data_IF_457192703682
#
_entry.id   IF_457192703682
#
_cell.length_a   1.000
_cell.length_b   1.000
_cell.length_c   1.000
_cell.angle_alpha   90.00
_cell.angle_beta   90.00
_cell.angle_gamma   90.00
#
_symmetry.space_group_name_H-M   'P 1'
#
loop_
_entity.id
_entity.type
_entity.pdbx_description
1 polymer ?
#
# COMPACT_ATOMS: atom_id res chain seq x y z
N UNK A 1 -9.32 16.56 -17.48
CA UNK A 1 -9.27 15.21 -17.31
C UNK A 1 -9.19 15.57 -15.71
N UNK A 2 -10.04 14.85 -14.79
CA UNK A 2 -10.15 14.55 -13.18
C UNK A 2 -8.75 13.64 -13.01
N UNK A 3 -7.68 14.51 -12.45
CA UNK A 3 -6.66 14.03 -11.57
C UNK A 3 -7.27 12.30 -10.66
N UNK A 4 -6.78 11.32 -10.71
CA UNK A 4 -6.79 10.95 -9.63
C UNK A 4 -6.28 10.74 -8.46
N UNK A 5 -6.73 10.90 -7.78
CA UNK A 5 -6.57 11.81 -6.31
C UNK A 5 -5.74 10.69 -5.27
N UNK A 6 -4.87 10.76 -4.92
CA UNK A 6 -4.52 9.92 -3.78
C UNK A 6 -4.91 9.61 -2.10
N UNK A 7 -5.75 9.24 -1.40
CA UNK A 7 -6.29 9.64 0.04
C UNK A 7 -5.38 9.91 0.67
N UNK A 8 -5.55 10.51 1.66
CA UNK A 8 -4.67 11.24 2.67
C UNK A 8 -3.98 10.39 3.92
N UNK A 9 -4.40 9.45 3.98
CA UNK A 9 -4.11 7.80 4.73
C UNK A 9 -2.89 7.62 3.81
N UNK A 10 -3.15 7.12 2.42
CA UNK A 10 -2.05 6.60 1.74
C UNK A 10 -0.93 7.79 1.68
N UNK A 11 -1.03 8.53 1.30
CA UNK A 11 0.08 9.70 1.11
C UNK A 11 1.00 10.11 2.78
N UNK A 12 0.24 9.67 3.73
CA UNK A 12 0.97 9.51 5.07
C UNK A 12 1.89 8.48 5.51
N UNK A 13 1.01 7.51 4.84
CA UNK A 13 2.01 6.09 5.14
C UNK A 13 3.06 5.78 3.64
N UNK A 14 2.97 6.43 2.86
CA UNK A 14 4.19 6.54 1.64
C UNK A 14 5.21 7.04 2.14
N UNK A 15 4.64 8.44 2.71
CA UNK A 15 6.26 9.77 3.65
C UNK A 15 6.82 8.86 4.70
N UNK A 16 5.86 7.76 5.60
CA UNK A 16 6.52 7.35 6.47
C UNK A 16 7.90 6.36 5.89
N UNK A 17 7.01 5.65 4.82
CA UNK A 17 7.72 4.60 4.21
C UNK A 17 8.97 5.05 3.59
N UNK A 18 9.02 5.93 2.76
CA UNK A 18 10.55 6.76 1.99
C UNK A 18 10.93 7.16 3.47
N UNK A 19 10.36 7.91 4.14
CA UNK A 19 11.98 8.38 5.53
C UNK A 19 12.16 7.17 5.95
N UNK A 20 11.79 5.76 6.21
CA UNK A 20 12.30 5.11 6.66
C UNK A 20 13.32 3.77 5.13
N UNK A 21 13.02 3.92 4.31
CA UNK A 21 13.65 3.61 3.03
C UNK A 21 14.93 4.88 2.83
N UNK A 22 14.82 5.89 3.10
CA UNK A 22 16.60 6.61 3.15
C UNK A 22 17.19 6.48 4.11
N UNK A 23 16.27 5.88 5.34
CA UNK A 23 17.01 6.11 6.58
C UNK A 23 17.81 4.58 6.42
N UNK A 24 17.67 3.55 5.87
CA UNK A 24 18.13 2.44 5.46
C UNK A 24 19.17 2.39 4.20
N UNK A 25 18.91 3.97 2.99
CA UNK A 25 20.13 4.05 2.42
C UNK A 25 19.78 3.21 1.25
N UNK A 26 18.57 2.55 1.21
CA UNK A 26 18.16 1.81 0.21
C UNK A 26 16.62 2.06 -0.60
N UNK A 27 16.48 2.66 -1.45
CA UNK A 27 14.98 3.18 -2.48
C UNK A 27 14.30 1.74 -2.69
N UNK A 28 15.32 0.55 -3.30
CA UNK A 28 14.98 -0.60 -3.57
C UNK A 28 13.64 -1.23 -2.26
N UNK A 29 14.08 -0.98 -0.93
CA UNK A 29 13.27 -1.63 -0.36
C UNK A 29 12.18 -0.65 0.27
N UNK A 30 11.60 0.57 -0.49
CA UNK A 30 10.82 1.15 -0.39
C UNK A 30 9.34 0.45 -0.28
N UNK A 31 8.85 -0.45 -1.04
CA UNK A 31 7.82 -0.96 -1.04
C UNK A 31 7.76 -2.08 0.14
N UNK A 32 8.89 -2.81 0.40
CA UNK A 32 8.85 -3.53 1.60
C UNK A 32 8.71 -2.84 2.70
N UNK A 33 9.37 -1.59 3.03
CA UNK A 33 8.81 -0.60 4.41
C UNK A 33 7.14 -0.08 3.86
N UNK A 34 6.65 0.32 3.25
CA UNK A 34 5.36 0.76 2.78
C UNK A 34 4.61 -0.50 2.94
N UNK A 35 5.02 -1.89 2.58
CA UNK A 35 4.12 -3.00 2.89
C UNK A 35 4.01 -2.95 4.71
N UNK A 36 5.13 -2.68 5.38
CA UNK A 36 4.78 -2.90 7.03
C UNK A 36 4.51 -1.63 7.11
N UNK A 37 4.34 -0.37 7.16
CA UNK A 37 3.18 0.33 7.37
C UNK A 37 2.06 0.44 7.00
N UNK A 38 1.55 0.17 6.14
CA UNK A 38 0.32 -0.93 5.55
C UNK A 38 0.01 -1.83 6.87
N UNK A 39 0.56 -2.47 7.05
CA UNK A 39 0.35 -3.50 8.08
C UNK A 39 -0.03 -3.16 9.73
N UNK A 40 0.70 -1.99 9.91
CA UNK A 40 0.89 -1.32 10.97
C UNK A 40 -0.40 -0.23 11.25
N UNK A 41 -1.17 -0.05 10.40
CA UNK A 41 -1.96 1.12 9.97
C UNK A 41 -3.57 0.00 9.96
N UNK A 42 -3.47 -0.62 11.11
CA UNK A 42 -4.77 -1.23 11.12
C UNK A 42 -6.02 -0.43 11.19
N UNK A 43 -6.81 1.03 10.88
CA UNK A 43 -7.53 1.60 10.73
C UNK A 43 -7.85 1.46 9.19
N UNK A 44 -6.81 1.19 8.04
CA UNK A 44 -6.53 1.16 6.67
C UNK A 44 -7.06 0.64 6.32
N UNK A 45 -7.62 0.18 4.83
CA UNK A 45 -8.38 -0.14 3.98
C UNK A 45 -7.67 -1.30 3.67
N UNK A 46 -6.00 -1.56 3.80
CA UNK A 46 -5.32 -2.15 3.52
C UNK A 46 -5.27 -3.71 4.16
N UNK A 47 -5.06 -3.08 5.52
CA UNK A 47 -5.51 -3.92 6.80
C UNK A 47 -6.75 -4.38 7.03
N UNK A 48 -8.30 -4.02 6.41
CA UNK A 48 -8.96 -4.34 6.57
C UNK A 48 -9.16 -5.44 5.46
N UNK A 49 -8.40 -5.48 4.36
CA UNK A 49 -8.67 -6.50 3.25
C UNK A 49 -7.96 -7.49 3.59
N UNK A 50 -6.56 -7.31 4.25
CA UNK A 50 -5.99 -8.20 4.84
C UNK A 50 -6.69 -9.41 5.61
N UNK A 51 -7.24 -8.71 6.78
CA UNK A 51 -8.27 -8.94 7.89
C UNK A 51 -9.37 -9.93 6.97
N UNK A 52 -9.34 -9.94 5.97
CA UNK A 52 -10.63 -10.68 4.88
C UNK A 52 -10.00 -12.16 4.65
N UNK A 53 -9.02 -12.26 4.78
CA UNK A 53 -8.31 -13.42 4.50
C UNK A 53 -7.16 -14.12 5.40
N UNK A 54 -6.73 -13.03 6.55
CA UNK A 54 -5.70 -13.49 7.49
C UNK A 54 -6.27 -13.37 9.00
N UNK A 55 -5.79 -14.52 9.76
CA UNK A 55 -6.65 -13.99 11.11
C UNK A 55 -5.29 -12.51 11.95
N UNK A 56 -5.28 -11.91 12.78
CA UNK A 56 -4.59 -11.01 12.97
C UNK A 56 -3.41 -11.42 13.26
N UNK A 57 -3.37 -12.93 14.40
CA UNK A 57 -2.46 -13.34 14.40
C UNK A 57 -0.95 -13.47 13.37
N UNK A 58 -1.15 -14.00 12.15
CA UNK A 58 -0.63 -14.35 10.70
C UNK A 58 -0.55 -12.68 9.95
N UNK A 59 -1.29 -11.87 10.27
CA UNK A 59 -1.05 -10.17 9.91
C UNK A 59 0.35 -9.75 10.59
N UNK A 60 -0.03 -10.11 12.45
CA UNK A 60 1.78 -9.90 13.19
C UNK A 60 2.28 -10.58 12.51
N UNK A 61 2.35 -12.45 12.08
CA UNK A 61 3.54 -13.02 11.59
C UNK A 61 3.74 -12.16 10.22
N UNK A 62 3.48 -11.92 9.05
CA UNK A 62 3.87 -11.38 8.14
C UNK A 62 4.82 -10.21 8.80
N UNK A 63 4.17 -9.46 9.65
CA UNK A 63 5.16 -8.00 10.02
C UNK A 63 6.15 -8.61 10.00
N UNK A 64 6.58 -9.48 11.43
CA UNK A 64 7.34 -9.54 12.32
C UNK A 64 8.48 -10.30 11.18
N UNK A 65 8.06 -11.26 10.40
CA UNK A 65 9.20 -11.81 8.81
C UNK A 65 9.69 -11.20 7.99
N UNK A 66 8.69 -9.81 7.74
CA UNK A 66 8.93 -8.65 6.73
C UNK A 66 10.16 -7.61 7.58
N UNK A 67 10.18 -7.64 9.28
CA UNK A 67 10.81 -6.47 9.78
C UNK A 67 12.46 -7.62 9.63
N UNK A 68 12.22 -8.82 9.72
CA UNK A 68 13.29 -9.70 9.77
C UNK A 68 14.33 -9.37 8.67
N UNK A 69 13.30 -9.67 7.76
CA UNK A 69 14.09 -9.40 5.91
C UNK A 69 14.88 -8.02 5.70
N UNK A 70 13.81 -7.66 6.34
CA UNK A 70 14.51 -5.66 6.26
C UNK A 70 15.67 -5.34 6.93
N UNK A 71 15.87 -5.89 8.39
CA UNK A 71 17.14 -6.17 8.93
C UNK A 71 18.13 -6.47 8.17
N UNK A 72 17.95 -7.95 7.98
CA UNK A 72 18.72 -8.65 6.64
C UNK A 72 19.47 -8.07 5.66
N UNK A 73 18.62 -7.23 4.80
CA UNK A 73 18.45 -6.36 3.84
C UNK A 73 19.56 -5.28 4.11
N UNK A 74 19.62 -4.90 5.26
CA UNK A 74 20.05 -3.36 5.74
C UNK A 74 22.17 -4.25 6.03
N UNK A 75 22.00 -5.13 6.10
CA UNK A 75 23.42 -5.64 6.12
C UNK A 75 23.89 -6.30 5.17
N UNK A 76 23.48 -6.05 3.73
CA UNK A 76 24.20 -6.47 2.67
C UNK A 76 24.73 -5.49 2.00
N UNK A 77 25.61 -5.28 1.24
CA UNK A 77 26.67 -4.57 0.25
C UNK A 77 25.28 -3.68 -0.46
N UNK A 78 24.64 -2.15 -0.36
CA UNK A 78 23.75 -1.51 -1.38
C UNK A 78 24.45 -0.70 -2.14
N UNK A 79 24.00 -0.88 -3.57
CA UNK A 79 24.41 -0.23 -4.46
C UNK A 79 23.56 1.25 -4.04
N UNK A 80 24.10 2.52 -4.20
CA UNK A 80 23.47 3.51 -3.69
C UNK A 80 23.02 4.48 -4.72
N UNK A 81 23.04 3.75 -6.00
CA UNK A 81 22.66 4.56 -6.97
C UNK A 81 21.20 4.61 -7.24
N UNK A 82 20.32 4.57 -6.24
CA UNK A 82 19.23 5.04 -6.43
C UNK A 82 18.95 5.83 -5.45
N UNK A 83 18.40 7.37 -5.16
CA UNK A 83 17.84 7.92 -4.73
C UNK A 83 16.63 7.54 -3.87
N UNK A 84 15.82 7.40 -2.87
CA UNK A 84 14.67 6.72 -2.17
C UNK A 84 13.85 7.89 -2.87
N UNK A 85 13.90 9.34 -3.27
CA UNK A 85 12.87 10.33 -3.62
C UNK A 85 12.50 9.91 -4.62
N UNK A 86 13.30 9.64 -5.61
CA UNK A 86 13.11 8.86 -7.17
C UNK A 86 12.08 8.15 -7.40
N UNK A 87 11.66 7.21 -6.11
CA UNK A 87 11.42 5.55 -6.61
C UNK A 87 10.01 5.73 -5.75
N UNK A 88 9.57 6.80 -4.82
CA UNK A 88 8.21 7.32 -3.85
C UNK A 88 7.27 7.54 -4.70
N UNK A 89 8.11 8.44 -6.10
CA UNK A 89 7.14 9.50 -7.11
C UNK A 89 7.18 8.53 -7.85
N UNK A 90 7.66 7.39 -8.40
CA UNK A 90 7.24 6.99 -9.83
C UNK A 90 6.56 5.84 -8.99
N UNK A 91 6.31 5.47 -7.53
CA UNK A 91 5.37 4.35 -7.08
C UNK A 91 3.99 4.96 -7.18
N UNK A 92 3.94 6.71 -7.15
CA UNK A 92 2.49 7.10 -6.61
C UNK A 92 2.31 7.33 -8.24
N UNK A 93 3.07 7.55 -9.20
CA UNK A 93 2.60 7.56 -10.46
C UNK A 93 2.26 6.39 -11.52
N UNK A 94 2.94 5.20 -11.09
CA UNK A 94 2.71 4.24 -11.33
C UNK A 94 0.68 3.61 -10.40
N UNK A 95 0.53 3.80 -9.27
CA UNK A 95 -0.46 3.84 -8.72
C UNK A 95 -1.66 4.62 -9.39
N UNK A 96 -1.15 6.12 -9.90
CA UNK A 96 -2.21 6.67 -10.56
C UNK A 96 -2.55 6.45 -12.46
N UNK A 97 -1.91 5.95 -12.58
CA UNK A 97 -1.33 5.09 -14.16
C UNK A 97 -2.35 3.81 -14.09
N UNK A 98 -1.90 3.47 -13.14
CA UNK A 98 -2.74 1.93 -13.05
C UNK A 98 -4.36 2.00 -12.46
N UNK A 99 -4.56 3.17 -11.76
CA UNK A 99 -6.00 3.10 -11.23
C UNK A 99 -6.92 4.16 -11.87
N UNK A 100 -6.29 4.26 -13.24
CA UNK A 100 -6.94 5.55 -14.00
C UNK A 100 -9.03 5.04 -14.53
N UNK A 101 -9.38 6.07 -13.95
CA UNK A 101 -10.87 6.27 -13.82
C UNK A 101 -11.59 5.38 -12.69
N UNK A 102 -10.14 5.63 -11.77
CA UNK A 102 -11.06 5.48 -9.77
C UNK A 102 -10.56 6.59 -9.65
N UNK A 103 -11.99 7.52 -8.65
CA UNK A 103 -11.77 8.24 -8.35
C UNK A 103 -11.25 8.68 -6.63
N UNK A 104 -10.31 7.55 -6.15
CA UNK A 104 -9.35 7.57 -5.02
C UNK A 104 -8.93 6.53 -5.41
N UNK A 105 -7.63 6.72 -5.28
CA UNK A 105 -6.17 5.37 -5.18
C UNK A 105 -6.03 5.55 -3.05
N UNK A 106 -6.48 4.60 -2.99
CA UNK A 106 -6.11 4.22 -1.45
C UNK A 106 -5.46 3.17 -1.24
N UNK A 107 -5.32 2.75 0.18
CA UNK A 107 -4.31 1.87 0.54
C UNK A 107 -4.49 0.46 0.09
N UNK A 108 -5.87 0.09 -0.14
CA UNK A 108 -6.07 -0.98 -0.98
C UNK A 108 -5.56 -1.17 -2.10
N UNK A 109 -5.19 -0.18 -2.58
CA UNK A 109 -4.60 0.06 -4.04
C UNK A 109 -2.90 -0.45 -4.36
N UNK A 110 -2.23 0.44 -2.96
CA UNK A 110 -1.03 0.05 -2.56
C UNK A 110 -0.26 -1.03 -2.03
N UNK A 111 -1.32 -1.77 -1.33
CA UNK A 111 -1.45 -3.36 -1.30
C UNK A 111 -1.63 -4.22 -2.10
N UNK A 112 -2.39 -3.95 -3.31
CA UNK A 112 -2.34 -4.85 -4.42
C UNK A 112 -1.49 -4.84 -5.35
N UNK A 113 -0.62 -3.48 -5.10
CA UNK A 113 0.61 -3.12 -6.55
C UNK A 113 1.90 -3.73 -6.09
N UNK A 114 1.90 -4.14 -4.23
CA UNK A 114 2.97 -4.31 -3.61
C UNK A 114 3.13 -6.04 -4.16
N UNK A 115 1.87 -6.94 -3.41
CA UNK A 115 1.80 -7.81 -3.64
C UNK A 115 1.83 -8.34 -4.98
N UNK A 116 1.81 -7.99 -6.13
CA UNK A 116 1.85 -8.33 -7.50
C UNK A 116 3.52 -8.13 -7.90
N UNK A 117 3.88 -7.17 -7.13
CA UNK A 117 5.67 -7.37 -7.52
C UNK A 117 6.21 -8.19 -7.08
N UNK A 118 6.37 -9.41 -7.68
CA UNK A 118 7.22 -10.35 -7.14
C UNK A 118 8.92 -10.12 -7.07
N UNK A 119 9.26 -8.72 -6.89
CA UNK A 119 10.10 -8.31 -6.62
C UNK A 119 10.61 -8.11 -5.15
N UNK A 120 9.53 -8.09 -4.11
CA UNK A 120 9.36 -7.62 -3.03
C UNK A 120 9.67 -9.15 -2.21
N UNK A 121 10.42 -8.09 -0.63
CA UNK A 121 10.42 -9.75 0.11
C UNK A 121 8.53 -9.81 0.66
N UNK A 122 7.93 -8.64 0.36
CA UNK A 122 6.48 -8.55 0.58
C UNK A 122 5.93 -9.78 -0.05
N UNK A 123 5.49 -9.66 -0.99
CA UNK A 123 5.02 -10.50 -1.84
C UNK A 123 5.44 -12.08 -1.76
N UNK A 124 6.88 -12.12 -1.41
CA UNK A 124 6.96 -13.95 -1.50
C UNK A 124 6.85 -14.23 0.02
N UNK A 125 6.85 -13.28 0.98
CA UNK A 125 6.03 -13.44 2.66
C UNK A 125 4.49 -13.41 2.75
N UNK A 126 3.79 -12.62 1.89
CA UNK A 126 2.23 -13.17 1.42
C UNK A 126 1.80 -14.23 1.03
N UNK A 127 2.79 -14.29 -0.28
CA UNK A 127 2.42 -15.77 -0.90
C UNK A 127 2.61 -17.24 -0.25
N UNK A 128 3.37 -17.30 1.08
CA UNK A 128 3.51 -18.24 2.11
C UNK A 128 2.14 -18.15 3.00
N UNK A 129 1.60 -17.18 2.90
CA UNK A 129 0.14 -17.42 3.86
C UNK A 129 -1.09 -17.07 2.78
N UNK A 130 -0.88 -17.34 1.57
CA UNK A 130 -1.48 -18.04 0.26
C UNK A 130 -2.84 -16.44 0.15
N UNK A 131 -2.00 -15.32 0.34
CA UNK A 131 -1.98 -14.11 -0.41
C UNK A 131 -1.45 -13.89 -1.38
N UNK A 132 -1.66 -13.76 -2.61
CA UNK A 132 -1.87 -13.35 -3.57
C UNK A 132 -2.39 -12.37 -4.45
N UNK A 133 -2.23 -11.50 -5.40
CA UNK A 133 -3.25 -10.76 -6.05
C UNK A 133 -4.29 -11.19 -6.91
N UNK A 134 -4.57 -12.56 -6.74
CA UNK A 134 -6.24 -12.96 -7.31
C UNK A 134 -6.68 -13.21 -6.27
N UNK A 135 -5.91 -13.57 -4.79
CA UNK A 135 -7.15 -13.99 -3.41
C UNK A 135 -7.46 -12.18 -3.18
N UNK A 136 -6.97 -10.77 -3.75
CA UNK A 136 -7.20 -9.68 -3.16
C UNK A 136 -8.45 -8.77 -3.96
N UNK A 137 -8.13 -9.22 -5.20
CA UNK A 137 -9.16 -8.97 -5.98
C UNK A 137 -11.03 -8.56 -5.36
N UNK A 138 -11.44 -9.90 -5.33
CA UNK A 138 -13.18 -9.45 -4.92
C UNK A 138 -13.20 -9.18 -3.59
N UNK A 139 -12.54 -9.17 -2.52
CA UNK A 139 -12.87 -8.46 -1.01
C UNK A 139 -12.08 -6.65 -1.34
N UNK A 140 -11.38 -6.33 -2.14
CA UNK A 140 -11.01 -5.05 -2.81
C UNK A 140 -12.31 -4.42 -3.05
N UNK A 141 -12.98 -4.79 -4.08
CA UNK A 141 -14.12 -4.46 -4.84
C UNK A 141 -14.79 -4.30 -4.16
N UNK A 142 -15.16 -5.45 -2.69
CA UNK A 142 -16.41 -5.16 -2.22
C UNK A 142 -15.86 -3.77 -1.00
N UNK A 143 -15.05 -3.80 -0.71
CA UNK A 143 -14.52 -2.35 0.10
C UNK A 143 -14.19 -1.20 -0.07
N UNK A 144 -14.35 -1.16 -1.48
CA UNK A 144 -14.00 0.17 -2.02
C UNK A 144 -15.49 0.41 -2.83
N UNK A 145 -16.34 -0.56 -2.59
CA UNK A 145 -18.14 -0.26 -2.57
C UNK A 145 -18.37 0.11 -1.75
N UNK A 146 -18.06 -0.07 -0.36
CA UNK A 146 -18.43 0.38 0.79
C UNK A 146 -17.72 1.88 1.30
N UNK A 147 -16.80 2.16 0.52
CA UNK A 147 -15.67 3.49 1.30
C UNK A 147 -16.84 4.12 -0.08
N UNK A 148 -17.27 4.17 -1.41
CA UNK A 148 -17.92 5.32 -2.11
C UNK A 148 -19.11 5.00 -1.41
N UNK A 149 -19.92 4.19 -0.71
CA UNK A 149 -21.41 4.49 -0.26
C UNK A 149 -20.87 5.57 1.46
N UNK A 150 -20.12 5.06 2.18
CA UNK A 150 -19.85 6.04 3.39
C UNK A 150 -19.21 7.79 3.14
N UNK A 151 -18.86 7.93 2.01
CA UNK A 151 -18.59 9.23 1.44
C UNK A 151 -20.10 10.31 1.57
N UNK A 152 -19.81 11.33 1.73
CA UNK A 152 -20.88 12.12 2.19
C UNK A 152 -21.01 12.88 0.39
N UNK A 153 -22.42 12.93 -0.03
CA UNK A 153 -22.36 13.36 -1.28
C UNK A 153 -22.45 14.75 -1.45
N UNK A 154 -21.83 15.22 -2.20
CA UNK A 154 -21.68 16.43 -2.26
C UNK A 154 -22.85 17.65 -2.24
N UNK A 155 -23.14 18.19 -1.27
CA UNK A 155 -24.76 19.22 -1.25
C UNK A 155 -24.66 19.52 -2.45
N UNK A 156 -26.14 19.26 -2.65
CA UNK A 156 -26.63 19.86 -4.01
C UNK A 156 -26.97 21.06 -3.79
N UNK A 157 -26.38 22.04 -4.49
CA UNK A 157 -26.48 23.41 -4.11
C UNK A 157 -28.28 24.09 -4.15
N UNK A 158 -28.32 23.98 -2.98
CA UNK A 158 -30.06 24.60 -2.59
C UNK A 158 -30.52 25.49 -3.80
N UNK A 159 -31.00 25.16 -5.01
CA UNK A 159 -31.55 26.06 -5.88
C UNK A 159 -32.62 26.69 -5.23
N UNK A 160 -32.53 28.32 -5.20
CA UNK A 160 -33.31 28.81 -4.77
C UNK A 160 -34.05 29.27 -5.46
N UNK A 161 -35.57 29.31 -4.82
CA UNK A 161 -36.70 29.36 -5.67
C UNK A 161 -36.69 30.89 -5.08
#
# INVERSE_FOLDING_TARGET
>A
MMQTKISKTLETIIARAAFSATKAGSARLFRDYLALELLAEEGSLAYQLLATRLKDWEIAQVRLRLERELLAAQMRPQRRDLLPEAEYRTFEEELRGACKGVCSVSTIHALQAIVADRGTETSRIMEMYGVVPASLEAPARRLAAEEQRSEPRPEEPLRGR
#
